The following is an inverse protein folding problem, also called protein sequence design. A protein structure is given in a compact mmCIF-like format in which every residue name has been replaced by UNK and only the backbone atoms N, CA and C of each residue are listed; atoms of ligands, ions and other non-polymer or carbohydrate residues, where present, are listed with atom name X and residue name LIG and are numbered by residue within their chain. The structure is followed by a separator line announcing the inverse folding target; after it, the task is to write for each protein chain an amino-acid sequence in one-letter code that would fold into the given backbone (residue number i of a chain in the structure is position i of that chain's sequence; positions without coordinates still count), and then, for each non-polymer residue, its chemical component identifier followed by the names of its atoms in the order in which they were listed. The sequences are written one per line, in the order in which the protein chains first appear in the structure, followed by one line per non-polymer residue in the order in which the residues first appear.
data_IF_786025212082
#
_entry.id   IF_786025212082
#
_cell.length_a   1.000
_cell.length_b   1.000
_cell.length_c   1.000
_cell.angle_alpha   90.00
_cell.angle_beta   90.00
_cell.angle_gamma   90.00
#
_symmetry.space_group_name_H-M   'P 1'
#
loop_
_entity.id
_entity.type
_entity.pdbx_description
1 polymer ?
#
# COMPACT_ATOMS: atom_id res chain seq x y z
N UNK A 1 8.35 10.49 -5.82
CA UNK A 1 9.25 10.74 -7.43
C UNK A 1 8.85 9.70 -8.19
N UNK A 2 7.89 9.33 -9.51
CA UNK A 2 7.82 8.16 -10.13
C UNK A 2 9.25 8.54 -10.71
N UNK A 3 9.82 7.34 -10.74
CA UNK A 3 10.77 7.46 -12.30
C UNK A 3 10.62 6.34 -13.03
N UNK A 4 10.28 6.65 -14.44
CA UNK A 4 10.23 5.57 -15.21
C UNK A 4 11.38 4.30 -15.45
N UNK A 5 12.81 5.02 -15.44
CA UNK A 5 13.80 3.94 -15.41
C UNK A 5 14.10 3.65 -14.26
N UNK A 6 13.49 3.78 -12.83
CA UNK A 6 13.23 2.97 -11.81
C UNK A 6 13.54 1.32 -12.29
N UNK A 7 14.96 0.65 -11.83
CA UNK A 7 15.06 -0.87 -11.83
C UNK A 7 14.08 -2.07 -11.14
N UNK A 8 13.20 -0.93 -9.59
CA UNK A 8 12.78 -1.52 -8.88
C UNK A 8 11.48 -0.40 -8.84
N UNK A 9 10.32 -0.48 -8.50
CA UNK A 9 9.14 0.19 -8.59
C UNK A 9 8.73 -0.35 -6.64
N UNK A 10 9.00 0.43 -5.37
CA UNK A 10 8.22 -0.43 -4.36
C UNK A 10 6.72 0.31 -4.53
N UNK A 11 5.66 -1.06 -4.49
CA UNK A 11 4.45 -0.82 -4.58
C UNK A 11 4.11 -0.63 -3.18
N UNK A 12 2.88 0.57 -2.53
CA UNK A 12 2.12 -0.25 -1.31
C UNK A 12 1.09 -0.43 -1.33
N UNK A 13 0.41 -1.51 -0.95
CA UNK A 13 -0.66 -1.89 -0.89
C UNK A 13 -1.13 -2.35 0.18
N UNK A 14 -2.63 -2.18 0.40
CA UNK A 14 -3.21 -3.19 1.71
C UNK A 14 -3.35 -4.30 1.11
N UNK A 15 -3.53 -5.70 2.36
CA UNK A 15 -3.17 -7.24 2.29
C UNK A 15 -4.62 -7.54 1.69
N UNK A 16 -4.79 -7.30 0.68
CA UNK A 16 -6.04 -8.16 -0.11
C UNK A 16 -5.12 -9.77 -0.53
N UNK A 17 -6.07 -10.68 -0.85
CA UNK A 17 -5.45 -11.87 -0.85
C UNK A 17 -4.66 -11.81 -2.73
N UNK A 18 -5.50 -11.20 -2.96
CA UNK A 18 -4.97 -10.98 -4.85
C UNK A 18 -4.31 -9.85 -4.82
N UNK A 19 -3.56 -8.88 -4.24
CA UNK A 19 -1.94 -8.20 -4.33
C UNK A 19 -0.69 -8.81 -4.10
N UNK A 20 -0.69 -10.18 -4.72
CA UNK A 20 0.51 -10.98 -5.17
C UNK A 20 0.47 -11.02 -6.36
N UNK A 21 2.33 -11.32 -6.63
CA UNK A 21 2.53 -11.55 -7.51
C UNK A 21 1.76 -12.77 -8.70
N UNK A 22 1.10 -13.74 -8.19
CA UNK A 22 0.42 -14.62 -9.05
C UNK A 22 -0.76 -14.14 -9.36
N UNK A 23 -1.34 -13.05 -9.46
CA UNK A 23 -2.40 -12.26 -9.77
C UNK A 23 -1.29 -11.24 -11.05
N UNK A 24 -0.65 -11.29 -11.41
CA UNK A 24 0.03 -10.65 -12.55
C UNK A 24 0.33 -11.94 -13.35
N UNK A 25 0.51 -13.22 -13.35
CA UNK A 25 0.29 -14.26 -14.19
C UNK A 25 -1.11 -14.60 -14.65
N UNK A 26 -1.96 -14.21 -13.44
CA UNK A 26 -3.80 -14.48 -14.16
C UNK A 26 -4.32 -13.72 -15.05
N UNK A 27 -3.53 -12.18 -14.73
CA UNK A 27 -3.77 -11.05 -15.20
C UNK A 27 -3.37 -10.69 -16.42
N UNK A 28 -1.91 -11.28 -16.67
CA UNK A 28 -1.28 -10.98 -18.00
C UNK A 28 -0.68 -12.02 -18.62
N UNK A 29 -0.37 -12.13 -19.77
CA UNK A 29 0.53 -13.11 -20.94
C UNK A 29 2.12 -13.49 -19.45
N UNK A 30 2.61 -14.57 -19.86
CA UNK A 30 3.78 -14.42 -18.72
C UNK A 30 5.35 -14.37 -19.08
N UNK A 31 5.35 -13.53 -20.39
CA UNK A 31 6.62 -12.43 -20.24
C UNK A 31 6.11 -11.18 -19.85
N UNK A 32 5.12 -10.59 -20.01
CA UNK A 32 4.45 -9.56 -19.67
C UNK A 32 4.69 -9.62 -17.92
N UNK A 33 4.02 -10.36 -17.12
CA UNK A 33 3.97 -11.02 -15.91
C UNK A 33 5.39 -11.10 -15.38
N UNK A 34 5.68 -11.96 -15.74
CA UNK A 34 7.71 -11.91 -15.42
C UNK A 34 8.04 -10.83 -15.02
N UNK A 35 7.89 -9.85 -16.20
CA UNK A 35 8.53 -8.63 -16.87
C UNK A 35 8.54 -7.82 -15.11
N UNK A 36 7.28 -7.28 -15.28
CA UNK A 36 6.26 -6.57 -14.11
C UNK A 36 6.92 -7.62 -12.55
N UNK A 37 6.52 -8.29 -12.71
CA UNK A 37 7.20 -8.99 -11.08
C UNK A 37 8.53 -8.62 -10.59
N UNK A 38 9.52 -8.88 -11.97
CA UNK A 38 10.98 -8.46 -11.09
C UNK A 38 11.20 -7.40 -11.44
N UNK A 39 10.08 -6.18 -11.36
CA UNK A 39 9.82 -4.58 -11.31
C UNK A 39 9.20 -4.47 -9.80
N UNK A 40 8.66 -5.10 -9.68
CA UNK A 40 7.78 -5.23 -8.37
C UNK A 40 8.17 -5.19 -6.82
N UNK A 41 8.61 -4.61 -6.18
CA UNK A 41 8.52 -4.92 -4.48
C UNK A 41 7.30 -4.39 -3.77
N UNK A 42 6.96 -5.71 -3.22
CA UNK A 42 5.36 -5.33 -3.06
C UNK A 42 5.32 -5.02 -0.84
N UNK A 43 5.19 -4.04 -0.52
CA UNK A 43 4.69 -3.85 0.83
C UNK A 43 3.49 -3.89 1.11
N UNK A 44 3.38 -4.37 1.90
CA UNK A 44 1.41 -4.48 2.65
C UNK A 44 1.58 -3.56 3.70
N UNK A 45 0.69 -2.74 3.48
CA UNK A 45 0.21 -2.00 4.83
C UNK A 45 -0.39 -2.71 5.83
N UNK A 46 -0.13 -3.01 7.45
CA UNK A 46 -0.45 -3.58 8.44
C UNK A 46 -2.24 -4.26 8.05
N UNK A 47 -2.49 -5.15 8.78
CA UNK A 47 -3.92 -5.26 8.97
C UNK A 47 -4.59 -4.26 9.88
N UNK A 48 -6.00 -3.65 9.74
CA UNK A 48 -6.31 -2.67 10.13
C UNK A 48 -5.63 -1.03 9.69
N UNK A 49 -4.52 -1.13 8.91
CA UNK A 49 -3.66 -0.24 8.73
C UNK A 49 -4.18 0.51 7.56
N UNK A 50 -4.99 1.00 7.20
CA UNK A 50 -6.16 1.61 6.18
C UNK A 50 -5.72 2.74 5.80
N UNK A 51 -5.30 3.94 7.11
CA UNK A 51 -5.17 4.71 7.21
C UNK A 51 -3.63 5.10 6.62
N UNK A 52 -2.59 4.21 6.50
CA UNK A 52 -1.30 4.10 6.08
C UNK A 52 -1.46 4.32 4.25
N UNK A 53 -2.66 3.31 4.02
CA UNK A 53 -3.06 3.29 2.53
C UNK A 53 -3.13 5.03 1.60
N UNK A 54 -2.34 5.33 0.56
CA UNK A 54 -2.84 6.17 -0.45
C UNK A 54 -3.74 6.41 -1.36
N UNK A 55 -4.08 5.41 -1.60
CA UNK A 55 -5.15 4.53 -2.74
C UNK A 55 -6.44 5.15 -1.88
N UNK A 56 -6.69 4.52 -0.45
CA UNK A 56 -7.70 4.98 0.56
C UNK A 56 -7.85 6.31 1.05
N UNK A 57 -6.61 7.15 1.26
CA UNK A 57 -6.77 8.40 1.34
C UNK A 57 -7.60 8.98 0.63
N UNK A 58 -6.65 8.96 -0.95
CA UNK A 58 -7.12 9.53 -2.30
C UNK A 58 -9.13 9.53 -2.27
N UNK A 59 -9.44 7.96 -2.39
CA UNK A 59 -10.57 7.20 -2.12
C UNK A 59 -11.61 8.69 -1.31
N UNK A 60 -10.98 8.66 0.28
CA UNK A 60 -11.80 9.58 1.22
C UNK A 60 -11.71 11.12 0.84
N UNK A 61 -10.59 11.52 -0.10
CA UNK A 61 -11.01 12.94 -0.84
C UNK A 61 -12.28 12.98 -1.86
N UNK A 62 -11.85 12.05 -2.86
CA UNK A 62 -12.78 11.95 -4.21
C UNK A 62 -14.39 11.96 -3.19
N UNK A 63 -14.43 10.95 -2.12
CA UNK A 63 -16.20 11.04 -1.91
C UNK A 63 -16.27 12.22 -1.26
N UNK A 64 -15.36 13.22 -0.18
CA UNK A 64 -15.67 14.18 0.63
C UNK A 64 -15.72 15.22 -0.35
N UNK A 65 -15.33 15.61 -1.84
CA UNK A 65 -15.39 16.82 -2.74
C UNK A 65 -16.22 16.28 -4.26
N UNK A 66 -16.68 14.88 -4.48
CA UNK A 66 -17.09 14.24 -6.12
C UNK A 66 -18.64 14.07 -5.16
N UNK A 67 -18.50 12.91 -4.23
CA UNK A 67 -19.64 12.27 -4.18
C UNK A 67 -20.31 12.05 -2.96
N UNK A 68 -19.94 13.45 -2.09
CA UNK A 68 -20.95 13.88 -1.28
C UNK A 68 -22.91 14.24 -1.54
N UNK A 69 -22.69 13.48 -2.52
CA UNK A 69 -24.47 13.92 -2.91
C UNK A 69 -25.19 12.52 -3.80
N UNK A 70 -26.07 12.54 -4.25
CA UNK A 70 -26.78 11.65 -5.12
C UNK A 70 -26.46 11.77 -6.50
N UNK A 71 -25.99 10.93 -7.08
CA UNK A 71 -25.58 10.62 -8.32
C UNK A 71 -26.41 9.84 -9.13
N UNK A 72 -27.41 9.87 -10.27
CA UNK A 72 -28.47 9.45 -11.02
C UNK A 72 -28.17 8.13 -11.87
N UNK A 73 -27.19 8.50 -12.32
CA UNK A 73 -26.52 7.34 -13.42
C UNK A 73 -25.00 7.14 -13.59
N UNK A 74 -25.05 5.78 -14.15
CA UNK A 74 -23.33 5.31 -13.91
C UNK A 74 -22.87 6.43 -15.05
N UNK A 75 -23.39 7.41 -15.98
CA UNK A 75 -22.86 7.43 -17.04
C UNK A 75 -22.51 9.23 -16.22
N UNK A 76 -23.56 9.80 -15.16
CA UNK A 76 -23.06 10.82 -14.41
C UNK A 76 -21.88 10.35 -13.36
N UNK A 77 -21.96 9.62 -12.93
CA UNK A 77 -21.01 9.16 -12.29
C UNK A 77 -19.75 9.07 -12.66
N UNK A 78 -19.67 8.60 -13.79
CA UNK A 78 -18.28 8.30 -14.63
C UNK A 78 -17.79 10.17 -14.95
N UNK A 79 -18.74 10.81 -15.73
CA UNK A 79 -17.94 12.12 -15.89
C UNK A 79 -17.61 12.70 -14.92
N UNK A 80 -18.52 12.75 -13.68
CA UNK A 80 -18.24 13.26 -12.45
C UNK A 80 -16.71 13.32 -12.09
N UNK A 81 -16.25 11.58 -11.80
CA UNK A 81 -15.43 11.62 -11.60
C UNK A 81 -14.05 11.66 -12.94
N UNK A 82 -14.25 11.29 -13.79
CA UNK A 82 -13.21 11.88 -14.57
C UNK A 82 -12.71 13.44 -14.84
N UNK A 83 -13.76 14.25 -14.47
CA UNK A 83 -13.72 15.53 -13.92
C UNK A 83 -12.89 15.89 -12.82
N UNK A 84 -12.96 15.57 -11.82
CA UNK A 84 -12.59 15.88 -10.44
C UNK A 84 -11.02 15.23 -10.68
N UNK A 85 -10.97 13.96 -11.48
CA UNK A 85 -9.53 13.75 -11.57
C UNK A 85 -8.80 14.32 -12.30
N UNK A 86 -9.02 15.17 -13.35
CA UNK A 86 -8.24 15.77 -14.10
C UNK A 86 -8.04 16.92 -13.48
N UNK A 87 -8.88 17.62 -12.30
CA UNK A 87 -8.64 18.64 -11.83
C UNK A 87 -7.49 18.29 -10.38
N UNK A 88 -7.97 17.47 -10.21
CA UNK A 88 -6.81 16.61 -8.74
C UNK A 88 -5.45 16.06 -9.77
N UNK A 89 -5.20 16.03 -10.69
CA UNK A 89 -4.23 15.38 -11.05
C UNK A 89 -3.05 17.11 -11.84
N UNK A 90 -3.80 18.04 -11.76
CA UNK A 90 -3.41 19.18 -12.49
C UNK A 90 -2.73 20.38 -11.04
N UNK A 91 -3.94 20.08 -10.00
CA UNK A 91 -3.09 20.44 -8.51
C UNK A 91 -2.03 19.93 -7.89
N UNK A 92 -1.72 18.38 -8.63
CA UNK A 92 -0.33 17.80 -8.21
C UNK A 92 -0.45 17.38 -6.89
N UNK A 93 -1.85 17.19 -6.37
CA UNK A 93 -1.61 17.33 -4.95
C UNK A 93 -1.23 16.15 -4.32
N UNK A 94 -0.52 16.41 -3.33
CA UNK A 94 0.66 15.79 -2.15
C UNK A 94 -0.04 15.02 -1.20
N UNK A 95 0.09 14.03 -0.82
CA UNK A 95 -0.13 13.48 0.64
C UNK A 95 0.88 13.89 1.77
N UNK A 96 0.83 14.96 2.72
CA UNK A 96 1.93 14.86 3.56
C UNK A 96 1.66 14.54 4.46
N UNK A 97 3.07 13.92 4.70
CA UNK A 97 3.04 12.87 5.88
C UNK A 97 3.56 13.07 7.05
N UNK A 98 2.38 13.50 8.43
CA UNK A 98 3.47 13.30 9.57
C UNK A 98 3.70 12.54 10.29
N UNK A 99 3.09 11.64 10.05
CA UNK A 99 3.93 9.90 10.83
C UNK A 99 4.87 9.59 10.63
N UNK A 100 5.61 9.53 11.74
CA UNK A 100 6.96 9.39 11.12
C UNK A 100 8.07 7.91 11.74
N UNK A 101 9.05 7.46 10.97
CA UNK A 101 9.70 6.37 11.61
C UNK A 101 9.50 6.13 13.14
N UNK A 102 10.09 6.65 13.18
CA UNK A 102 9.69 7.17 14.96
C UNK A 102 8.83 6.90 15.82
N UNK A 103 7.13 7.57 15.11
CA UNK A 103 6.29 6.78 15.43
C UNK A 103 5.67 5.68 15.26
N UNK A 104 5.99 5.30 13.79
CA UNK A 104 6.02 3.54 13.71
C UNK A 104 6.56 2.92 14.85
N UNK A 105 7.52 3.00 14.90
CA UNK A 105 8.65 2.18 16.30
C UNK A 105 7.64 1.71 17.38
N UNK A 106 6.88 2.90 17.33
CA UNK A 106 6.20 2.75 18.88
C UNK A 106 4.70 2.45 18.81
N UNK A 107 4.33 2.70 17.76
CA UNK A 107 2.61 2.77 17.27
C UNK A 107 2.62 0.97 16.80
N UNK A 108 3.21 1.01 16.25
CA UNK A 108 3.72 -0.67 15.65
C UNK A 108 4.55 -1.54 16.53
N UNK A 109 4.59 -1.28 17.41
CA UNK A 109 5.63 -2.43 18.17
C UNK A 109 5.24 -3.80 18.11
N UNK A 110 3.98 -4.09 18.33
CA UNK A 110 3.60 -5.48 18.31
C UNK A 110 4.08 -6.13 16.70
N UNK A 111 4.22 -5.36 15.64
CA UNK A 111 4.35 -5.75 14.45
C UNK A 111 6.33 -6.41 14.39
N UNK A 112 7.11 -5.71 15.41
CA UNK A 112 8.14 -6.82 15.08
C UNK A 112 8.48 -8.01 15.97
N UNK A 113 9.56 -8.56 15.69
CA UNK A 113 9.75 -10.06 16.25
C UNK A 113 10.16 -9.71 17.72
N UNK A 114 9.81 -10.53 18.41
CA UNK A 114 10.23 -10.74 19.95
C UNK A 114 10.83 -12.00 19.74
N UNK A 115 12.63 -11.75 19.66
CA UNK A 115 13.49 -12.90 20.47
C UNK A 115 13.58 -12.93 21.94
N UNK A 116 13.26 -14.34 21.56
CA UNK A 116 13.54 -14.57 23.44
C UNK A 116 14.92 -15.14 23.28
N UNK A 117 15.46 -14.61 24.68
CA UNK A 117 16.58 -14.70 24.88
C UNK A 117 17.38 -16.51 25.37
N UNK A 118 17.97 -17.15 24.50
CA UNK A 118 18.37 -18.32 24.96
C UNK A 118 18.68 -18.22 26.52
N UNK A 119 18.09 -19.03 27.61
CA UNK A 119 18.91 -19.14 28.74
C UNK A 119 19.97 -19.98 28.51
N UNK A 120 21.12 -19.48 29.03
CA UNK A 120 22.52 -20.19 29.07
C UNK A 120 22.49 -21.38 29.97
N UNK A 121 21.83 -22.74 29.73
CA UNK A 121 21.96 -23.42 30.45
C UNK A 121 23.26 -24.07 30.78
N UNK A 122 23.81 -23.58 31.53
CA UNK A 122 24.79 -24.34 32.27
C UNK A 122 24.55 -26.09 32.92
N UNK A 123 24.93 -26.74 31.74
CA UNK A 123 25.38 -28.36 32.21
C UNK A 123 26.45 -28.34 32.87
N UNK A 124 25.70 -28.84 34.21
CA UNK A 124 27.09 -29.17 35.68
C UNK A 124 27.14 -30.67 35.35
N UNK A 125 27.69 -30.85 34.71
CA UNK A 125 28.34 -32.62 34.57
C UNK A 125 29.17 -32.66 36.08
N UNK A 126 28.70 -33.74 36.43
CA UNK A 126 28.91 -34.95 37.67
C UNK A 126 30.47 -35.37 36.96
N UNK A 127 31.18 -35.36 37.82
CA UNK A 127 32.74 -35.96 38.52
C UNK A 127 32.69 -37.51 38.19
#
# INVERSE_FOLDING_TARGET
MWDPKARKVKLVCDNLNTHNIASLYEAFPAPVAHRLARRLEIYYTPRNGSWLNVAETELSVLSRQCLDRRISSKEELKREIETWQKERNQTASTVIWTFTTSDARVKLKHLYPVFEEEESGESIAPN
#
